data_IF_793161634872
#
_entry.id   IF_793161634872
#
_cell.length_a   1.000
_cell.length_b   1.000
_cell.length_c   1.000
_cell.angle_alpha   90.00
_cell.angle_beta   90.00
_cell.angle_gamma   90.00
#
_symmetry.space_group_name_H-M   'P 1'
#
loop_
_entity.id
_entity.type
_entity.pdbx_description
1 polymer ?
#
# COMPACT_ATOMS: atom_id res chain seq x y z
N UNK A 1 30.10 72.24 8.72
CA UNK A 1 31.12 73.02 9.66
C UNK A 1 32.22 72.00 9.99
N UNK A 2 33.09 73.26 9.40
CA UNK A 2 34.80 72.89 9.77
C UNK A 2 35.48 71.96 9.44
N UNK A 3 36.14 71.73 8.41
CA UNK A 3 37.28 72.41 8.34
C UNK A 3 38.70 72.30 9.38
N UNK A 4 39.51 71.33 8.46
CA UNK A 4 41.51 72.33 8.74
C UNK A 4 41.82 71.29 8.51
N UNK A 5 42.72 71.07 7.35
CA UNK A 5 43.70 72.24 6.81
C UNK A 5 45.40 71.38 7.61
N UNK A 6 46.02 71.00 6.30
CA UNK A 6 47.64 71.04 6.42
C UNK A 6 48.56 72.07 6.90
N UNK A 7 50.12 71.60 7.25
CA UNK A 7 50.85 71.54 5.96
C UNK A 7 52.25 70.90 6.33
N UNK A 8 53.19 70.42 5.01
CA UNK A 8 53.92 70.65 4.40
C UNK A 8 55.46 71.30 5.10
N UNK A 9 55.96 70.64 4.22
CA UNK A 9 57.93 71.18 4.00
C UNK A 9 58.45 70.89 5.36
N UNK A 10 59.83 71.10 4.65
CA UNK A 10 60.84 71.09 3.84
C UNK A 10 61.80 69.81 4.08
N UNK A 11 62.54 69.75 2.68
CA UNK A 11 63.51 70.03 2.20
C UNK A 11 65.17 70.14 3.41
N UNK A 12 66.19 69.57 2.95
CA UNK A 12 67.17 70.12 1.97
C UNK A 12 68.58 68.87 2.25
N UNK A 13 69.65 68.63 1.71
CA UNK A 13 70.57 68.99 0.57
C UNK A 13 71.97 68.30 1.97
N UNK A 14 72.63 67.60 1.34
CA UNK A 14 74.08 68.17 0.14
C UNK A 14 75.02 67.01 0.33
N UNK A 15 75.41 66.04 -0.59
CA UNK A 15 76.53 66.34 -1.58
C UNK A 15 77.88 65.92 -0.65
N UNK A 16 78.21 64.83 -2.18
CA UNK A 16 79.65 64.91 -2.21
C UNK A 16 80.99 64.22 -1.50
N UNK A 17 81.45 62.60 -2.55
CA UNK A 17 82.65 62.80 -2.13
C UNK A 17 82.87 61.18 -2.84
N UNK A 18 83.51 61.81 -3.84
CA UNK A 18 84.76 60.75 -4.88
C UNK A 18 85.79 59.99 -4.31
N UNK A 19 85.90 58.64 -5.36
CA UNK A 19 86.89 57.83 -5.79
C UNK A 19 86.80 56.67 -5.78
N UNK A 20 86.74 56.16 -7.33
CA UNK A 20 87.91 55.27 -8.01
C UNK A 20 88.64 54.15 -7.13
N UNK A 21 88.56 53.41 -8.30
CA UNK A 21 89.44 51.70 -8.63
C UNK A 21 88.92 50.58 -8.27
N UNK A 22 88.45 49.46 -8.72
CA UNK A 22 89.16 48.73 -9.73
C UNK A 22 88.69 47.10 -9.48
N UNK A 23 88.55 47.04 -10.46
CA UNK A 23 88.98 45.86 -11.40
C UNK A 23 88.58 44.53 -10.53
N UNK A 24 87.47 43.66 -11.06
CA UNK A 24 87.72 42.47 -10.40
C UNK A 24 86.46 41.44 -11.29
N UNK A 25 86.45 41.14 -12.22
CA UNK A 25 86.06 40.17 -13.09
C UNK A 25 86.11 39.04 -12.37
N UNK A 26 84.23 38.52 -12.01
CA UNK A 26 84.34 37.02 -11.19
C UNK A 26 83.41 36.87 -12.18
N UNK A 27 83.34 35.98 -13.11
CA UNK A 27 81.85 34.90 -14.07
C UNK A 27 81.61 34.39 -13.07
N UNK A 28 80.19 34.61 -12.12
CA UNK A 28 79.46 34.00 -11.69
C UNK A 28 78.34 33.71 -12.66
N UNK A 29 78.65 32.23 -13.18
CA UNK A 29 77.56 31.34 -14.20
C UNK A 29 76.36 31.28 -13.22
N UNK A 30 75.34 31.92 -13.11
CA UNK A 30 74.04 31.53 -12.73
C UNK A 30 73.40 30.42 -13.24
N UNK A 31 73.81 29.46 -12.54
CA UNK A 31 72.87 28.07 -12.87
C UNK A 31 71.66 28.39 -12.62
N UNK A 32 70.53 28.45 -13.77
CA UNK A 32 69.17 28.32 -13.60
C UNK A 32 68.96 27.75 -12.31
N UNK A 33 68.58 27.53 -10.98
CA UNK A 33 67.91 26.77 -10.48
C UNK A 33 66.38 26.10 -11.01
N UNK A 34 66.62 25.11 -11.64
CA UNK A 34 65.68 23.75 -11.81
C UNK A 34 64.39 24.39 -10.56
N UNK A 35 63.67 25.21 -11.00
CA UNK A 35 62.48 24.82 -10.07
C UNK A 35 61.95 23.27 -9.50
N UNK A 36 62.07 23.05 -8.75
CA UNK A 36 61.67 21.59 -7.92
C UNK A 36 59.88 21.76 -8.36
N UNK A 37 59.94 20.59 -9.42
CA UNK A 37 58.48 20.80 -9.43
C UNK A 37 57.66 20.46 -7.96
N UNK A 38 56.23 21.19 -7.92
CA UNK A 38 55.37 20.58 -6.61
C UNK A 38 55.43 19.12 -6.32
N UNK A 39 55.57 18.94 -4.98
CA UNK A 39 55.50 17.60 -4.56
C UNK A 39 54.13 16.86 -5.33
N UNK A 40 53.88 16.07 -5.56
CA UNK A 40 52.79 15.43 -6.30
C UNK A 40 51.16 15.40 -4.84
N UNK A 41 50.49 15.96 -5.62
CA UNK A 41 49.15 15.68 -4.61
C UNK A 41 48.60 14.64 -4.03
N UNK A 42 48.58 14.23 -3.02
CA UNK A 42 48.25 12.98 -2.79
C UNK A 42 46.42 13.03 -2.65
N UNK A 43 45.72 12.48 -3.25
CA UNK A 43 44.02 12.21 -3.73
C UNK A 43 43.57 10.76 -3.73
N UNK A 44 42.82 10.97 -3.25
CA UNK A 44 42.08 9.51 -3.33
C UNK A 44 41.27 9.35 -4.45
N UNK A 45 41.29 8.29 -5.64
CA UNK A 45 40.51 7.86 -6.45
C UNK A 45 39.82 7.22 -6.83
N UNK A 46 38.58 6.94 -7.41
CA UNK A 46 37.92 6.15 -7.77
C UNK A 46 37.84 5.65 -9.48
N UNK A 47 37.76 4.35 -10.04
CA UNK A 47 37.54 4.20 -11.34
C UNK A 47 36.17 4.12 -11.99
N UNK A 48 35.53 4.78 -12.49
CA UNK A 48 34.41 5.41 -13.14
C UNK A 48 33.99 3.76 -13.78
N UNK A 49 33.05 3.32 -13.30
CA UNK A 49 31.74 2.02 -13.36
C UNK A 49 30.71 2.36 -14.39
N UNK A 50 31.04 1.28 -15.00
CA UNK A 50 29.55 0.90 -16.15
C UNK A 50 28.57 -0.04 -15.78
N UNK A 51 27.57 0.49 -14.72
CA UNK A 51 27.18 -0.41 -14.13
C UNK A 51 25.37 -0.31 -14.21
N UNK A 52 24.65 -0.95 -14.27
CA UNK A 52 23.14 -0.65 -14.38
C UNK A 52 22.54 0.14 -13.27
N UNK A 53 21.69 1.22 -13.48
CA UNK A 53 21.45 2.37 -12.60
C UNK A 53 19.99 2.03 -12.40
N UNK A 54 19.23 1.58 -11.36
CA UNK A 54 17.77 2.30 -11.44
C UNK A 54 16.81 3.22 -11.48
N UNK A 55 16.30 3.52 -12.28
CA UNK A 55 15.34 4.83 -12.02
C UNK A 55 14.15 4.44 -11.22
N UNK A 56 14.31 5.47 -10.33
CA UNK A 56 13.39 5.50 -9.00
C UNK A 56 12.56 6.67 -8.77
N UNK A 57 11.27 6.96 -8.38
CA UNK A 57 10.54 7.83 -8.06
C UNK A 57 10.02 7.60 -6.56
N UNK A 58 10.49 8.85 -6.24
CA UNK A 58 10.18 8.78 -4.51
C UNK A 58 8.64 9.25 -4.76
N UNK A 59 8.03 8.06 -3.06
CA UNK A 59 6.83 7.60 -3.06
C UNK A 59 6.38 8.13 -1.34
N UNK A 60 5.24 8.81 -1.10
CA UNK A 60 4.94 8.49 0.45
C UNK A 60 3.49 8.17 0.79
N UNK A 61 3.31 7.20 1.55
CA UNK A 61 1.72 6.55 1.43
C UNK A 61 1.69 6.06 2.65
N UNK A 62 0.54 5.19 3.03
CA UNK A 62 0.32 4.68 3.96
C UNK A 62 -0.48 3.54 3.96
N UNK A 63 -0.21 2.09 4.69
CA UNK A 63 -1.26 0.89 4.53
C UNK A 63 -2.00 0.98 4.99
N UNK A 64 -2.57 0.17 4.11
CA UNK A 64 -4.46 -0.16 4.23
C UNK A 64 -4.27 -1.48 4.40
N UNK A 65 -5.47 -2.05 5.04
CA UNK A 65 -6.09 -3.30 4.97
C UNK A 65 -6.62 -3.58 3.78
N UNK A 66 -6.83 -4.84 2.69
CA UNK A 66 -6.99 -4.87 1.71
C UNK A 66 -8.41 -5.60 1.72
N UNK A 67 -8.53 -6.08 3.15
CA UNK A 67 -10.33 -6.25 3.63
C UNK A 67 -10.31 -5.58 4.89
N UNK A 68 -11.31 -4.54 5.24
CA UNK A 68 -11.77 -4.28 5.94
C UNK A 68 -13.75 -4.42 5.86
N UNK A 69 -13.76 -4.61 7.53
CA UNK A 69 -15.48 -5.03 7.34
C UNK A 69 -15.86 -4.39 9.16
N UNK A 70 -16.97 -3.56 8.28
CA UNK A 70 -17.83 -3.51 9.71
C UNK A 70 -18.50 -3.94 9.67
N UNK A 71 -18.68 -5.07 11.53
CA UNK A 71 -19.62 -5.82 12.13
C UNK A 71 -20.55 -5.05 12.30
N UNK A 72 -22.15 -5.10 12.08
CA UNK A 72 -22.73 -4.48 12.93
C UNK A 72 -23.85 -5.09 12.97
N UNK A 73 -25.01 -4.69 13.96
CA UNK A 73 -26.27 -5.22 14.38
C UNK A 73 -27.29 -5.21 13.15
N UNK A 74 -27.99 -6.28 12.97
CA UNK A 74 -28.87 -5.95 12.12
C UNK A 74 -30.32 -5.81 12.80
N UNK A 75 -30.54 -5.81 14.01
CA UNK A 75 -31.71 -5.87 15.22
C UNK A 75 -31.17 -5.24 15.73
N UNK A 76 -32.32 -4.42 16.48
CA UNK A 76 -32.52 -3.43 17.62
C UNK A 76 -32.04 -4.84 18.73
N UNK A 77 -31.41 -4.51 20.18
CA UNK A 77 -31.49 -5.02 21.60
C UNK A 77 -30.80 -4.81 22.14
N UNK A 78 -30.34 -5.47 23.47
CA UNK A 78 -29.65 -5.18 24.27
C UNK A 78 -28.67 -6.08 24.16
N UNK A 79 -27.13 -5.47 24.53
CA UNK A 79 -25.58 -6.04 24.22
C UNK A 79 -25.73 -6.82 25.24
N UNK A 80 -25.62 -8.39 25.30
CA UNK A 80 -25.57 -9.11 26.93
C UNK A 80 -23.78 -9.17 26.88
N UNK A 81 -23.29 -9.38 25.88
CA UNK A 81 -21.83 -9.93 25.89
C UNK A 81 -21.14 -9.01 24.57
N UNK A 82 -19.97 -9.19 24.58
CA UNK A 82 -19.07 -8.49 23.62
C UNK A 82 -17.27 -9.26 24.20
N UNK A 83 -17.24 -10.43 23.52
CA UNK A 83 -15.78 -10.78 23.22
C UNK A 83 -14.63 -11.00 23.26
N UNK A 84 -14.60 -9.69 22.25
CA UNK A 84 -13.38 -9.76 21.68
C UNK A 84 -13.03 -8.11 22.12
N UNK A 85 -11.73 -7.70 21.96
CA UNK A 85 -11.10 -6.24 22.37
C UNK A 85 -10.42 -5.93 21.07
N UNK A 86 -10.15 -4.60 21.17
CA UNK A 86 -9.56 -4.10 19.80
C UNK A 86 -8.00 -5.00 20.44
N UNK A 87 -7.43 -5.25 18.94
CA UNK A 87 -5.89 -5.85 19.41
C UNK A 87 -5.82 -7.61 18.96
N UNK A 88 -7.39 -7.68 19.01
CA UNK A 88 -7.43 -9.08 19.36
C UNK A 88 -7.67 -10.14 17.94
N UNK A 89 -7.24 -11.05 17.59
CA UNK A 89 -7.42 -11.93 16.79
C UNK A 89 -8.64 -12.67 16.67
N UNK A 90 -9.19 -12.83 15.48
CA UNK A 90 -10.78 -13.21 15.04
C UNK A 90 -10.63 -14.55 14.03
N UNK A 91 -11.12 -15.54 14.08
CA UNK A 91 -11.37 -16.32 12.84
C UNK A 91 -12.60 -16.48 12.58
N UNK A 92 -13.24 -16.36 11.11
CA UNK A 92 -14.31 -16.57 10.62
C UNK A 92 -15.45 -17.68 11.41
N UNK A 93 -16.76 -16.85 11.63
CA UNK A 93 -17.62 -17.92 12.04
C UNK A 93 -17.26 -17.55 13.71
N UNK A 94 -16.15 -16.87 14.47
CA UNK A 94 -16.06 -16.82 15.39
C UNK A 94 -17.50 -15.46 16.38
N UNK A 95 -17.50 -15.95 17.46
CA UNK A 95 -18.44 -15.27 18.30
C UNK A 95 -18.13 -13.78 18.44
N UNK A 96 -18.41 -12.74 18.30
CA UNK A 96 -17.86 -11.70 18.54
C UNK A 96 -18.89 -10.87 19.98
N UNK A 97 -20.44 -11.16 19.33
CA UNK A 97 -20.64 -10.28 20.50
C UNK A 97 -22.01 -11.11 20.46
N UNK A 98 -23.10 -11.08 21.92
CA UNK A 98 -24.38 -11.85 22.14
C UNK A 98 -25.22 -10.29 22.37
N UNK A 99 -26.61 -10.45 21.38
CA UNK A 99 -27.38 -9.47 22.42
C UNK A 99 -28.71 -10.47 22.73
N UNK A 100 -29.47 -9.61 23.47
CA UNK A 100 -30.40 -10.34 23.95
C UNK A 100 -31.64 -11.40 23.26
N UNK A 101 -31.70 -12.71 23.65
CA UNK A 101 -32.18 -13.52 22.50
C UNK A 101 -33.08 -14.11 23.27
N UNK A 102 -33.83 -13.56 23.73
CA UNK A 102 -35.06 -13.88 24.92
C UNK A 102 -36.32 -14.00 24.14
N UNK A 103 -36.54 -12.87 23.77
CA UNK A 103 -38.01 -12.80 23.05
C UNK A 103 -37.85 -13.74 21.54
N UNK A 104 -36.67 -13.49 20.78
CA UNK A 104 -36.33 -14.07 19.59
C UNK A 104 -36.88 -15.55 19.26
N UNK A 105 -35.96 -16.14 20.86
CA UNK A 105 -36.21 -17.43 21.45
C UNK A 105 -37.85 -18.21 21.49
N UNK A 106 -38.67 -16.93 22.01
CA UNK A 106 -39.81 -17.28 22.44
C UNK A 106 -40.33 -17.28 20.92
N UNK A 107 -40.20 -16.37 20.04
CA UNK A 107 -40.68 -16.13 18.83
C UNK A 107 -40.46 -17.31 17.99
N UNK A 108 -39.34 -17.74 17.59
CA UNK A 108 -39.13 -19.13 17.34
C UNK A 108 -39.92 -20.26 17.81
N UNK A 109 -39.65 -20.02 18.70
CA UNK A 109 -40.46 -21.56 19.43
C UNK A 109 -42.39 -21.63 19.20
N UNK A 110 -42.49 -20.46 19.04
CA UNK A 110 -44.35 -20.30 18.60
C UNK A 110 -44.43 -20.60 16.94
N UNK A 111 -43.32 -19.69 16.03
CA UNK A 111 -43.76 -20.35 14.89
C UNK A 111 -42.89 -21.55 14.44
N UNK A 112 -42.12 -22.36 15.43
CA UNK A 112 -41.90 -23.39 15.33
C UNK A 112 -43.40 -24.39 15.19
N UNK A 113 -43.94 -24.10 16.21
CA UNK A 113 -45.58 -24.76 17.07
C UNK A 113 -46.15 -24.60 15.86
N UNK A 114 -46.49 -23.54 15.33
CA UNK A 114 -47.95 -23.45 14.38
C UNK A 114 -47.17 -24.25 13.11
N UNK A 115 -45.62 -24.61 13.00
CA UNK A 115 -45.30 -25.25 11.69
C UNK A 115 -45.96 -26.37 11.96
N UNK A 116 -45.73 -26.85 13.47
CA UNK A 116 -45.86 -28.31 13.45
C UNK A 116 -47.47 -28.96 13.79
N UNK A 117 -48.13 -27.97 13.75
CA UNK A 117 -50.12 -27.53 13.84
C UNK A 117 -50.27 -27.61 12.14
N UNK A 118 -49.64 -26.75 11.67
CA UNK A 118 -49.66 -27.01 10.01
C UNK A 118 -49.73 -28.15 9.27
N UNK A 119 -48.63 -28.70 9.48
CA UNK A 119 -48.10 -30.18 9.27
C UNK A 119 -49.02 -31.59 9.64
N UNK A 120 -49.52 -31.37 11.00
CA UNK A 120 -50.62 -32.38 11.05
C UNK A 120 -51.78 -32.15 10.54
N UNK A 121 -52.20 -30.79 9.89
CA UNK A 121 -53.35 -30.53 9.46
C UNK A 121 -53.15 -31.33 7.95
N UNK A 122 -51.78 -31.10 7.40
CA UNK A 122 -51.61 -31.09 5.77
C UNK A 122 -51.79 -33.07 5.97
N UNK A 123 -51.45 -34.01 7.21
CA UNK A 123 -51.23 -34.95 7.10
C UNK A 123 -52.96 -35.55 7.41
N UNK A 124 -53.55 -35.04 8.15
CA UNK A 124 -54.89 -35.28 7.90
C UNK A 124 -56.05 -35.34 6.40
N UNK A 125 -55.03 -34.12 5.89
CA UNK A 125 -55.88 -33.96 4.70
C UNK A 125 -55.30 -34.65 3.77
N UNK A 126 -54.57 -35.60 3.93
CA UNK A 126 -53.66 -36.71 3.13
C UNK A 126 -54.48 -37.44 3.02
N UNK A 127 -54.54 -38.16 4.61
CA UNK A 127 -55.46 -39.07 4.65
C UNK A 127 -57.16 -39.09 4.37
N UNK A 128 -57.55 -38.06 4.28
CA UNK A 128 -59.01 -37.80 3.90
C UNK A 128 -59.00 -37.82 2.10
N UNK A 129 -57.79 -37.45 1.48
CA UNK A 129 -58.14 -37.77 -0.51
C UNK A 129 -57.09 -39.08 -0.61
N UNK A 130 -56.42 -39.83 0.29
CA UNK A 130 -56.38 -41.20 0.13
C UNK A 130 -57.77 -41.80 0.59
N UNK A 131 -58.43 -41.54 1.69
CA UNK A 131 -60.04 -42.57 1.45
C UNK A 131 -60.72 -41.92 0.39
N UNK A 132 -60.95 -40.87 -0.02
CA UNK A 132 -61.72 -40.12 -1.42
C UNK A 132 -61.16 -41.18 -2.41
N UNK A 133 -60.23 -41.23 -2.85
CA UNK A 133 -59.63 -41.74 -3.73
C UNK A 133 -60.01 -43.02 -4.17
N UNK A 134 -60.22 -44.32 -2.75
CA UNK A 134 -59.98 -45.34 -2.72
C UNK A 134 -62.01 -45.62 -2.78
N UNK A 135 -62.51 -44.41 -2.04
CA UNK A 135 -64.53 -44.51 -2.60
C UNK A 135 -64.50 -44.63 -3.98
N UNK A 136 -64.26 -43.27 -4.48
CA UNK A 136 -64.05 -43.44 -6.85
C UNK A 136 -63.87 -44.47 -6.70
N UNK A 137 -62.45 -45.14 -6.76
CA UNK A 137 -61.79 -46.55 -7.49
C UNK A 137 -63.03 -47.41 -7.10
N UNK A 138 -63.44 -47.17 -5.63
CA UNK A 138 -65.00 -48.57 -5.70
C UNK A 138 -65.86 -48.48 -6.32
N UNK A 139 -66.42 -47.01 -6.71
CA UNK A 139 -67.86 -46.58 -7.60
C UNK A 139 -66.98 -46.74 -8.57
N UNK A 140 -65.78 -46.40 -9.07
CA UNK A 140 -65.68 -46.79 -10.68
C UNK A 140 -66.04 -48.54 -10.83
N UNK A 141 -65.56 -49.25 -10.05
CA UNK A 141 -65.71 -50.60 -10.27
C UNK A 141 -67.17 -51.43 -10.44
N UNK A 142 -67.71 -50.51 -9.02
CA UNK A 142 -69.51 -50.87 -8.92
C UNK A 142 -70.47 -50.46 -9.64
N UNK A 143 -69.47 -49.15 -10.43
CA UNK A 143 -70.54 -49.08 -11.87
C UNK A 143 -70.17 -49.44 -13.65
N UNK A 144 -69.00 -50.32 -13.59
CA UNK A 144 -68.90 -51.34 -14.99
C UNK A 144 -69.28 -52.60 -14.38
N UNK A 145 -70.49 -53.22 -12.88
CA UNK A 145 -70.97 -54.12 -12.41
C UNK A 145 -72.38 -53.92 -12.76
N UNK A 146 -72.78 -52.47 -12.88
CA UNK A 146 -74.25 -52.38 -12.58
C UNK A 146 -74.36 -51.94 -11.65
N UNK A 147 -73.86 -51.95 -10.24
CA UNK A 147 -73.98 -51.57 -9.02
C UNK A 147 -74.65 -50.20 -8.77
N UNK A 148 -74.24 -49.26 -9.14
CA UNK A 148 -74.35 -47.94 -8.86
C UNK A 148 -74.68 -47.02 -9.87
N UNK A 149 -75.50 -45.85 -9.64
CA UNK A 149 -75.98 -45.18 -10.94
C UNK A 149 -74.70 -44.19 -10.94
N UNK A 150 -74.94 -43.45 -12.49
CA UNK A 150 -73.54 -42.44 -13.25
C UNK A 150 -73.53 -40.96 -12.22
N UNK A 151 -74.78 -40.77 -11.31
CA UNK A 151 -74.77 -39.89 -10.20
C UNK A 151 -73.98 -39.98 -9.04
N UNK A 152 -74.34 -41.19 -8.52
CA UNK A 152 -73.67 -41.73 -7.74
C UNK A 152 -71.40 -41.31 -7.90
N UNK A 153 -71.21 -41.97 -9.24
CA UNK A 153 -70.34 -41.70 -9.50
C UNK A 153 -69.31 -40.37 -9.62
N UNK A 154 -70.11 -40.10 -9.99
CA UNK A 154 -69.95 -38.10 -10.21
C UNK A 154 -69.99 -37.43 -8.75
N UNK A 155 -70.78 -37.80 -8.14
CA UNK A 155 -70.66 -37.53 -6.51
C UNK A 155 -69.21 -38.12 -5.77
N UNK A 156 -68.68 -39.04 -6.24
CA UNK A 156 -67.44 -40.20 -5.27
C UNK A 156 -66.46 -38.44 -6.47
N UNK A 157 -66.29 -38.75 -7.34
CA UNK A 157 -65.51 -37.92 -8.49
C UNK A 157 -65.47 -36.26 -8.07
N UNK A 158 -65.88 -36.04 -7.30
CA UNK A 158 -66.36 -34.76 -6.96
C UNK A 158 -66.28 -34.71 -5.55
N UNK A 159 -66.49 -34.87 -4.32
CA UNK A 159 -65.53 -35.46 -2.92
C UNK A 159 -64.51 -36.30 -3.51
N UNK A 160 -63.70 -36.65 -4.25
CA UNK A 160 -62.29 -36.84 -4.55
C UNK A 160 -61.46 -35.56 -4.92
N UNK A 161 -62.08 -34.65 -5.84
CA UNK A 161 -61.80 -33.30 -6.14
C UNK A 161 -61.59 -32.47 -5.05
N UNK A 162 -63.05 -32.07 -4.31
CA UNK A 162 -62.47 -31.61 -3.16
C UNK A 162 -61.52 -32.03 -1.89
N UNK A 163 -61.11 -33.38 -1.59
CA UNK A 163 -60.27 -33.87 -1.11
C UNK A 163 -58.43 -33.14 -1.48
N UNK A 164 -58.62 -33.33 -3.31
CA UNK A 164 -57.49 -32.65 -3.88
C UNK A 164 -57.27 -31.57 -3.30
N UNK A 165 -58.34 -30.26 -3.45
CA UNK A 165 -58.35 -29.31 -3.28
C UNK A 165 -57.74 -29.14 -1.98
N UNK A 166 -58.17 -29.68 -0.94
CA UNK A 166 -57.44 -29.32 0.54
C UNK A 166 -56.78 -29.73 0.79
N UNK A 167 -55.86 -30.74 0.58
CA UNK A 167 -54.44 -31.24 0.43
C UNK A 167 -53.53 -29.76 -0.12
N UNK A 168 -53.74 -29.34 -1.46
CA UNK A 168 -53.31 -27.83 -1.66
C UNK A 168 -53.29 -26.64 -0.56
N UNK A 169 -54.79 -26.71 -0.17
CA UNK A 169 -54.74 -25.95 0.62
C UNK A 169 -53.61 -25.84 1.88
N UNK A 170 -53.82 -27.15 2.60
CA UNK A 170 -52.87 -27.53 3.18
C UNK A 170 -51.52 -27.59 3.48
N UNK A 171 -50.83 -27.59 2.03
CA UNK A 171 -49.47 -27.55 2.23
C UNK A 171 -49.38 -26.19 1.54
N UNK A 172 -50.00 -25.47 1.34
CA UNK A 172 -49.68 -24.07 1.15
C UNK A 172 -49.78 -23.28 2.38
N UNK A 173 -50.42 -23.41 3.41
CA UNK A 173 -50.65 -23.56 5.14
C UNK A 173 -49.09 -23.96 5.44
N UNK A 174 -48.58 -25.14 5.24
CA UNK A 174 -47.49 -25.79 5.45
C UNK A 174 -46.09 -24.91 5.06
N UNK A 175 -46.12 -24.09 3.90
CA UNK A 175 -45.28 -23.82 3.66
C UNK A 175 -44.97 -21.56 3.90
N UNK A 176 -46.35 -21.56 4.18
CA UNK A 176 -46.06 -20.05 4.90
C UNK A 176 -45.61 -20.27 6.78
N UNK A 177 -46.51 -21.55 7.14
CA UNK A 177 -45.93 -21.40 8.58
C UNK A 177 -43.80 -21.66 8.74
N UNK A 178 -43.84 -22.60 7.61
CA UNK A 178 -42.24 -22.66 7.41
C UNK A 178 -41.39 -21.07 7.30
N UNK A 179 -41.96 -20.74 6.36
CA UNK A 179 -41.29 -19.32 6.25
C UNK A 179 -41.96 -18.78 7.06
N UNK A 180 -42.21 -18.60 7.80
CA UNK A 180 -42.72 -17.82 9.06
C UNK A 180 -41.27 -18.15 10.43
N UNK A 181 -41.03 -19.57 10.26
CA UNK A 181 -40.42 -20.18 11.30
C UNK A 181 -39.01 -19.65 10.60
N UNK A 182 -38.62 -20.03 9.48
CA UNK A 182 -37.19 -19.63 8.85
C UNK A 182 -37.27 -17.86 9.03
N UNK A 183 -37.94 -17.23 9.20
CA UNK A 183 -37.64 -16.05 9.73
C UNK A 183 -37.46 -15.62 11.06
N UNK A 184 -38.23 -16.36 11.83
CA UNK A 184 -37.99 -16.27 13.16
C UNK A 184 -36.11 -16.76 13.91
N UNK A 185 -36.67 -17.91 13.09
CA UNK A 185 -35.00 -18.65 13.50
C UNK A 185 -33.80 -17.99 12.83
N UNK A 186 -34.00 -17.10 11.85
CA UNK A 186 -33.00 -16.36 11.31
C UNK A 186 -32.45 -15.26 12.09
N UNK A 187 -33.64 -14.23 12.88
CA UNK A 187 -33.56 -13.69 14.21
C UNK A 187 -32.71 -14.00 15.06
N UNK A 188 -33.05 -15.16 15.86
CA UNK A 188 -32.98 -15.73 16.59
C UNK A 188 -30.84 -16.08 16.54
N UNK A 189 -31.09 -16.50 15.25
CA UNK A 189 -29.14 -16.67 14.65
C UNK A 189 -28.62 -15.40 14.74
N UNK A 190 -29.14 -13.87 14.20
CA UNK A 190 -28.25 -12.94 14.21
C UNK A 190 -28.43 -12.13 15.43
N UNK A 191 -29.25 -12.52 16.69
CA UNK A 191 -28.58 -12.27 18.11
C UNK A 191 -27.30 -12.70 18.55
N UNK A 192 -26.82 -13.32 17.72
CA UNK A 192 -25.36 -13.73 17.96
C UNK A 192 -24.32 -13.81 16.67
N UNK A 193 -23.76 -12.28 17.09
CA UNK A 193 -23.06 -11.57 16.17
C UNK A 193 -21.32 -12.69 15.62
N UNK A 194 -21.20 -13.22 14.99
CA UNK A 194 -20.27 -13.76 14.34
C UNK A 194 -19.32 -12.77 13.26
N UNK A 195 -18.48 -13.29 13.50
CA UNK A 195 -16.82 -12.57 12.32
C UNK A 195 -16.91 -13.42 10.82
N UNK A 196 -17.27 -12.25 9.74
CA UNK A 196 -17.60 -12.38 8.89
C UNK A 196 -16.05 -12.79 7.75
N UNK A 197 -15.09 -12.72 8.45
CA UNK A 197 -13.68 -13.01 8.36
C UNK A 197 -12.37 -13.29 9.31
N UNK A 198 -11.66 -13.82 8.79
CA UNK A 198 -10.76 -14.06 9.79
C UNK A 198 -9.75 -12.96 9.57
N UNK A 199 -8.96 -12.33 10.98
CA UNK A 199 -8.27 -10.76 11.04
C UNK A 199 -7.95 -10.36 12.84
N UNK A 200 -8.37 -8.88 12.66
CA UNK A 200 -7.82 -8.47 14.06
C UNK A 200 -9.29 -7.93 14.18
N UNK A 201 -9.18 -7.21 15.86
CA UNK A 201 -10.47 -6.14 15.97
C UNK A 201 -9.36 -5.03 15.79
N UNK A 202 -9.73 -3.77 14.85
CA UNK A 202 -8.86 -2.92 14.67
C UNK A 202 -9.95 -1.73 15.66
N UNK A 203 -11.34 -1.97 16.11
CA UNK A 203 -11.64 -1.41 17.26
C UNK A 203 -13.21 -1.94 17.52
N UNK A 204 -13.03 -1.96 18.79
CA UNK A 204 -14.53 -2.33 19.44
C UNK A 204 -15.33 -0.87 19.98
N UNK A 205 -16.26 -0.75 19.10
CA UNK A 205 -17.50 0.52 19.35
C UNK A 205 -17.74 1.05 20.58
N UNK A 206 -18.31 -0.12 20.79
CA UNK A 206 -19.64 -0.32 22.37
C UNK A 206 -18.99 -0.82 23.44
N UNK A 207 -19.83 -0.90 24.29
CA UNK A 207 -19.82 -1.26 25.84
C UNK A 207 -21.02 -2.88 26.37
N UNK A 208 -20.55 -4.06 26.57
CA UNK A 208 -22.26 -4.51 27.38
C UNK A 208 -22.90 -3.83 28.01
N UNK A 209 -24.40 -4.47 28.06
CA UNK A 209 -25.07 -3.48 28.88
C UNK A 209 -26.52 -2.75 27.90
N UNK A 210 -25.92 -1.68 26.96
CA UNK A 210 -26.28 -0.67 26.15
C UNK A 210 -27.13 -1.28 25.24
N UNK A 211 -28.06 -0.58 25.00
CA UNK A 211 -29.57 -0.95 23.92
C UNK A 211 -28.61 -0.16 22.64
N UNK A 212 -28.97 -0.99 21.55
CA UNK A 212 -28.12 -0.58 20.32
C UNK A 212 -29.91 -0.87 19.08
N UNK A 213 -29.69 0.11 18.26
CA UNK A 213 -30.42 0.19 17.25
C UNK A 213 -29.96 -0.72 15.91
N UNK A 214 -30.67 -1.16 15.03
CA UNK A 214 -30.11 -1.91 13.64
C UNK A 214 -29.03 -1.15 13.09
N UNK A 215 -28.34 -1.80 12.01
CA UNK A 215 -27.18 -1.19 11.66
C UNK A 215 -26.40 -0.27 12.57
N UNK A 216 -26.11 -0.36 13.85
CA UNK A 216 -24.84 0.23 14.63
C UNK A 216 -23.47 -0.59 14.76
N UNK A 217 -22.79 -0.04 14.19
CA UNK A 217 -21.41 -0.54 14.39
C UNK A 217 -20.97 -1.34 16.22
N UNK A 218 -20.58 -2.22 15.95
CA UNK A 218 -20.67 -3.26 17.17
C UNK A 218 -18.22 -3.23 16.90
N UNK A 219 -17.93 -3.77 15.85
CA UNK A 219 -17.06 -4.02 15.89
C UNK A 219 -16.55 -3.73 14.50
N UNK A 220 -14.66 -3.09 13.92
CA UNK A 220 -14.02 -3.05 12.79
C UNK A 220 -12.97 -4.44 12.78
N UNK A 221 -13.29 -4.82 11.75
CA UNK A 221 -12.25 -6.10 11.45
C UNK A 221 -10.93 -5.51 10.24
N UNK A 222 -10.08 -6.14 10.27
CA UNK A 222 -9.10 -6.13 9.81
C UNK A 222 -8.15 -6.98 9.44
N UNK A 223 -8.09 -7.32 8.07
CA UNK A 223 -7.12 -8.38 7.47
C UNK A 223 -5.57 -7.90 7.55
N UNK A 224 -4.66 -8.04 8.39
CA UNK A 224 -3.21 -7.71 8.53
C UNK A 224 -2.51 -8.41 7.52
N UNK A 225 -2.85 -9.69 6.89
CA UNK A 225 -1.75 -10.41 6.16
C UNK A 225 -1.83 -9.86 4.94
N UNK A 226 -2.64 -9.09 4.82
CA UNK A 226 -3.06 -8.74 3.23
C UNK A 226 -3.24 -7.52 3.20
N UNK A 227 -2.17 -6.48 2.90
CA UNK A 227 -1.94 -4.77 3.25
C UNK A 227 -1.87 -4.68 1.75
N UNK A 228 -2.73 -3.43 1.24
CA UNK A 228 -1.96 -2.57 -0.04
C UNK A 228 -1.23 -1.40 0.59
N UNK A 229 -0.87 -1.05 -0.10
CA UNK A 229 -0.25 0.38 0.25
C UNK A 229 -0.79 1.14 -0.68
N UNK A 230 -1.34 2.14 0.01
CA UNK A 230 -2.17 3.53 -0.75
C UNK A 230 -1.17 4.33 -1.10
N UNK A 231 -0.56 4.79 -2.35
CA UNK A 231 0.52 6.22 -2.72
C UNK A 231 0.09 6.77 -3.78
N UNK A 232 0.84 8.43 -3.71
CA UNK A 232 -0.03 9.12 -4.87
C UNK A 232 1.45 9.49 -5.27
N UNK A 233 1.66 9.62 -6.84
CA UNK A 233 2.32 9.49 -8.06
C UNK A 233 1.89 10.89 -8.80
N UNK A 234 2.79 12.12 -8.41
CA UNK A 234 2.39 13.25 -9.38
C UNK A 234 2.39 12.54 -11.14
N UNK A 235 1.53 13.72 -11.91
CA UNK A 235 1.04 13.56 -13.28
C UNK A 235 2.08 13.22 -14.00
N UNK A 236 2.91 14.65 -13.80
CA UNK A 236 4.21 14.65 -14.69
C UNK A 236 4.96 13.17 -14.48
N UNK A 237 5.00 12.06 -13.76
CA UNK A 237 5.82 11.25 -13.52
C UNK A 237 4.81 9.98 -14.18
N UNK A 238 3.50 10.10 -14.61
CA UNK A 238 2.42 9.41 -14.13
C UNK A 238 2.70 8.43 -15.48
N UNK A 239 3.53 8.37 -17.02
CA UNK A 239 3.81 8.17 -17.71
C UNK A 239 5.30 7.18 -17.31
N UNK A 240 5.99 7.32 -16.65
CA UNK A 240 6.65 6.18 -16.19
C UNK A 240 6.72 5.22 -15.30
N UNK A 241 5.16 5.21 -14.83
CA UNK A 241 4.80 4.01 -13.80
C UNK A 241 3.89 3.27 -14.44
N UNK A 242 3.87 2.03 -14.25
CA UNK A 242 3.23 0.41 -14.45
C UNK A 242 2.79 -0.18 -13.57
N UNK A 243 2.02 -1.03 -13.85
CA UNK A 243 1.29 -1.97 -12.58
C UNK A 243 2.70 -3.19 -13.04
N UNK A 244 3.00 -3.84 -12.04
CA UNK A 244 3.90 -4.73 -11.81
C UNK A 244 5.27 -4.13 -11.40
N UNK A 245 5.49 -3.53 -11.27
CA UNK A 245 6.42 -2.56 -11.02
C UNK A 245 6.99 -2.77 -9.45
N UNK A 246 8.16 -2.89 -8.89
CA UNK A 246 8.62 -2.84 -7.31
C UNK A 246 8.91 -1.56 -7.09
N UNK A 247 7.88 -1.48 -5.61
CA UNK A 247 8.09 -0.75 -5.16
C UNK A 247 8.81 -1.52 -3.87
N UNK A 248 9.84 -0.43 -3.22
CA UNK A 248 10.75 -0.55 -1.87
C UNK A 248 10.41 0.48 -1.14
N UNK A 249 9.98 -0.19 -0.12
CA UNK A 249 9.55 1.12 1.31
C UNK A 249 10.33 0.62 2.25
N UNK A 250 10.69 1.80 3.33
CA UNK A 250 10.76 1.75 4.67
C UNK A 250 9.99 2.07 5.74
N UNK A 251 9.39 1.83 6.80
CA UNK A 251 8.20 2.39 7.71
C UNK A 251 9.23 2.55 9.20
N UNK A 252 9.10 3.93 9.78
CA UNK A 252 9.16 4.29 10.91
C UNK A 252 9.16 3.62 12.45
N UNK A 253 8.79 1.93 12.28
CA UNK A 253 8.04 1.49 13.24
C UNK A 253 9.48 0.36 13.11
N UNK A 254 10.43 0.03 12.35
CA UNK A 254 10.92 -0.70 11.47
C UNK A 254 12.30 -0.18 11.44
N UNK A 255 13.08 0.60 11.81
CA UNK A 255 14.28 1.29 11.40
C UNK A 255 15.38 0.50 10.45
N UNK A 256 15.92 0.50 8.99
CA UNK A 256 16.68 -0.25 8.54
C UNK A 256 16.12 -1.51 7.91
N UNK A 257 14.83 -1.81 7.90
CA UNK A 257 14.06 -2.62 7.09
C UNK A 257 13.53 -2.11 6.32
N UNK A 258 14.02 -3.16 4.77
CA UNK A 258 13.71 -2.53 3.83
C UNK A 258 12.47 -3.31 3.57
N UNK A 259 11.40 -3.10 3.06
CA UNK A 259 9.97 -4.06 2.28
C UNK A 259 9.58 -3.88 0.75
N UNK A 260 9.10 -4.90 0.44
CA UNK A 260 8.94 -4.70 -1.00
C UNK A 260 7.50 -4.80 -1.54
N UNK A 261 7.04 -4.53 -2.14
CA UNK A 261 5.78 -4.05 -2.87
C UNK A 261 5.26 -4.03 -4.38
N UNK A 262 4.35 -4.84 -5.08
CA UNK A 262 3.78 -4.39 -6.27
C UNK A 262 3.19 -3.74 -6.51
N UNK A 263 3.31 -3.16 -7.32
CA UNK A 263 2.36 -1.92 -7.93
C UNK A 263 0.85 -3.08 -8.60
N UNK A 264 -0.27 -2.78 -8.21
CA UNK A 264 -1.27 -3.51 -8.59
C UNK A 264 -2.13 -2.98 -9.53
N UNK A 265 -2.56 -1.74 -9.22
CA UNK A 265 -3.14 -0.74 -9.71
C UNK A 265 -3.15 1.10 -9.73
N UNK A 266 -3.46 1.41 -10.95
CA UNK A 266 -3.16 2.73 -11.03
C UNK A 266 -4.54 3.49 -11.38
N UNK A 267 -4.91 4.35 -10.68
CA UNK A 267 -6.05 4.81 -10.63
C UNK A 267 -6.69 5.85 -12.27
N UNK A 268 -7.52 5.27 -12.80
CA UNK A 268 -7.97 6.33 -13.93
C UNK A 268 -8.14 7.60 -13.77
N UNK A 269 -8.65 8.18 -12.63
CA UNK A 269 -8.59 9.36 -12.84
C UNK A 269 -7.31 10.17 -11.39
N UNK A 270 -7.44 11.54 -11.83
CA UNK A 270 -6.42 12.27 -11.52
C UNK A 270 -6.99 12.97 -10.11
N UNK A 271 -6.52 13.19 -9.06
CA UNK A 271 -7.07 14.08 -8.22
C UNK A 271 -6.61 15.67 -8.24
N UNK A 272 -7.66 15.99 -8.43
CA UNK A 272 -7.54 18.00 -9.40
C UNK A 272 -7.18 18.62 -8.21
N UNK A 273 -7.14 18.08 -6.82
CA UNK A 273 -6.83 18.87 -5.40
C UNK A 273 -5.58 19.14 -5.91
N UNK A 274 -4.92 17.82 -5.52
CA UNK A 274 -3.78 17.35 -5.14
C UNK A 274 -2.89 17.37 -6.54
N UNK A 275 -3.02 17.55 -7.94
CA UNK A 275 -2.80 17.02 -9.34
C UNK A 275 -2.01 15.41 -9.13
N UNK A 276 -2.12 14.41 -8.31
CA UNK A 276 -1.82 13.29 -8.25
C UNK A 276 -3.09 12.38 -8.64
N UNK A 277 -2.14 11.20 -9.01
CA UNK A 277 -3.16 9.74 -9.43
C UNK A 277 -2.51 8.43 -7.96
N UNK A 278 -3.67 8.14 -7.59
CA UNK A 278 -3.87 7.26 -6.81
C UNK A 278 -3.13 5.98 -7.17
N UNK A 279 -1.74 5.48 -6.14
CA UNK A 279 -1.62 4.21 -6.74
C UNK A 279 -1.63 3.26 -5.88
N UNK A 280 -1.64 1.47 -6.12
CA UNK A 280 -1.85 0.86 -4.93
C UNK A 280 -0.77 -0.15 -5.22
N UNK A 281 -0.36 -0.95 -4.37
CA UNK A 281 0.33 -1.66 -4.54
C UNK A 281 0.19 -2.96 -3.60
N UNK A 282 0.39 -4.08 -4.19
CA UNK A 282 -0.05 -5.53 -2.79
C UNK A 282 1.14 -5.39 -1.79
N UNK A 283 1.36 -5.64 -0.72
CA UNK A 283 2.75 -5.62 0.49
C UNK A 283 2.16 -7.13 0.91
N UNK A 284 3.26 -8.24 0.79
CA UNK A 284 2.80 -9.10 1.32
C UNK A 284 3.46 -9.24 2.76
N UNK A 285 2.03 -9.66 3.60
CA UNK A 285 2.75 -9.62 5.33
C UNK A 285 2.58 -10.84 6.08
N UNK A 286 3.56 -11.72 5.62
CA UNK A 286 2.99 -13.14 6.05
C UNK A 286 3.22 -13.35 7.65
N UNK A 287 4.26 -12.45 8.03
CA UNK A 287 4.36 -12.55 10.01
C UNK A 287 3.59 -11.67 10.40
N UNK A 288 2.59 -10.76 9.71
CA UNK A 288 2.03 -9.86 10.45
C UNK A 288 2.10 -8.88 10.77
N UNK A 289 3.66 -8.72 10.90
CA UNK A 289 4.72 -7.65 11.49
C UNK A 289 4.25 -6.07 11.08
N UNK A 290 4.14 -5.65 9.80
CA UNK A 290 3.32 -4.56 9.45
C UNK A 290 1.86 -4.79 9.27
N UNK A 291 1.19 -3.37 9.59
CA UNK A 291 -0.49 -3.14 10.44
C UNK A 291 -1.05 -1.70 9.65
N UNK A 292 -1.99 -1.76 8.99
CA UNK A 292 -2.97 -0.83 8.31
C UNK A 292 -2.75 0.53 9.42
N UNK A 293 -2.40 1.18 8.70
CA UNK A 293 -2.31 2.83 9.18
C UNK A 293 -1.23 3.01 9.25
N UNK A 294 -0.26 2.33 9.03
CA UNK A 294 1.53 2.84 9.09
C UNK A 294 1.76 3.46 8.14
N UNK A 295 2.18 4.61 8.07
CA UNK A 295 2.94 5.41 7.35
C UNK A 295 4.58 4.84 6.59
N UNK A 296 4.79 5.29 5.60
CA UNK A 296 5.88 4.64 4.59
C UNK A 296 6.38 5.54 3.55
N UNK A 297 7.96 5.62 3.34
CA UNK A 297 8.58 6.15 2.47
C UNK A 297 9.08 5.46 1.73
N UNK A 298 8.91 5.10 0.07
CA UNK A 298 9.63 4.05 -0.79
C UNK A 298 9.74 4.91 -1.94
N UNK A 299 10.35 3.91 -2.79
CA UNK A 299 10.60 4.12 -4.22
C UNK A 299 9.90 3.39 -4.71
N UNK A 300 9.59 3.97 -6.34
CA UNK A 300 8.63 2.98 -7.14
C UNK A 300 10.04 2.94 -8.02
N UNK A 301 10.92 1.57 -8.83
CA UNK A 301 11.69 1.41 -9.76
C UNK A 301 10.90 1.41 -11.31
N UNK A 302 11.03 2.66 -11.26
CA UNK A 302 10.11 2.80 -12.99
C UNK A 302 10.81 2.37 -13.97
N UNK A 303 12.18 2.06 -13.83
CA UNK A 303 12.92 1.56 -15.11
C UNK A 303 14.34 1.23 -14.82
N UNK A 304 15.08 0.62 -15.86
CA UNK A 304 16.92 0.49 -15.34
C UNK A 304 17.57 1.07 -16.45
N UNK A 305 18.61 1.56 -16.41
CA UNK A 305 19.69 1.68 -17.81
C UNK A 305 20.33 0.86 -17.16
N UNK A 306 20.90 -0.18 -18.95
CA UNK A 306 21.48 -1.33 -17.88
C UNK A 306 23.31 -1.24 -17.93
N UNK A 307 23.48 -0.17 -18.34
CA UNK A 307 24.83 0.52 -18.85
C UNK A 307 25.12 1.89 -18.66
N UNK A 308 24.86 2.35 -17.30
CA UNK A 308 24.70 3.92 -16.66
C UNK A 308 26.37 4.18 -16.57
N UNK A 309 27.27 5.30 -17.11
CA UNK A 309 28.49 5.92 -16.27
C UNK A 309 28.23 6.52 -15.34
N UNK A 310 28.39 6.00 -14.11
CA UNK A 310 28.05 6.17 -12.74
C UNK A 310 29.49 6.59 -11.91
N UNK A 311 29.30 7.80 -11.18
CA UNK A 311 30.26 8.56 -10.51
C UNK A 311 29.98 8.72 -9.01
N UNK A 312 30.42 8.50 -7.71
CA UNK A 312 30.56 9.24 -6.73
C UNK A 312 29.88 10.67 -6.39
N UNK A 313 29.17 11.10 -5.96
CA UNK A 313 28.74 12.75 -5.71
C UNK A 313 29.39 13.30 -5.14
N UNK A 314 30.84 12.97 -4.53
CA UNK A 314 31.99 13.51 -3.74
C UNK A 314 32.65 14.34 -4.98
N UNK A 315 33.14 13.56 -6.22
CA UNK A 315 33.84 13.48 -7.26
C UNK A 315 33.44 14.73 -8.07
N UNK A 316 32.60 15.19 -8.10
CA UNK A 316 31.49 15.95 -9.12
C UNK A 316 31.88 17.58 -8.57
N UNK A 317 32.65 18.20 -9.38
CA UNK A 317 32.84 19.52 -8.96
C UNK A 317 31.39 20.81 -9.60
N UNK A 318 31.08 21.64 -9.00
CA UNK A 318 30.01 22.68 -9.16
C UNK A 318 30.60 24.10 -8.61
N UNK A 319 30.48 24.54 -9.34
CA UNK A 319 31.38 25.86 -9.31
C UNK A 319 30.28 27.02 -9.69
N UNK A 320 29.48 28.34 -9.24
CA UNK A 320 28.92 29.42 -9.72
C UNK A 320 29.48 29.59 -10.89
N UNK A 321 28.71 29.37 -11.88
CA UNK A 321 28.90 30.34 -13.73
C UNK A 321 29.78 29.48 -14.51
N UNK A 322 30.41 28.17 -14.04
CA UNK A 322 30.53 27.03 -14.99
C UNK A 322 29.65 25.85 -14.82
N UNK A 323 29.78 25.00 -15.79
CA UNK A 323 29.33 23.80 -16.18
C UNK A 323 30.08 22.70 -15.16
N UNK A 324 29.05 21.67 -14.44
CA UNK A 324 30.06 20.57 -13.81
C UNK A 324 30.45 19.94 -14.98
N UNK A 325 31.79 20.13 -13.52
CA UNK A 325 33.04 19.10 -14.17
C UNK A 325 33.63 18.04 -13.43
N UNK A 326 34.64 17.19 -13.62
CA UNK A 326 35.57 15.82 -12.95
C UNK A 326 37.11 16.05 -13.03
N UNK A 327 37.85 15.99 -12.42
CA UNK A 327 39.27 16.04 -12.50
C UNK A 327 39.53 14.20 -12.78
N UNK A 328 39.93 13.78 -13.94
CA UNK A 328 40.42 12.81 -14.77
C UNK A 328 42.22 12.37 -14.49
N UNK A 329 42.50 11.68 -13.77
CA UNK A 329 43.42 11.18 -13.75
C UNK A 329 44.11 10.80 -14.70
N UNK A 330 45.14 11.95 -16.13
CA UNK A 330 45.89 11.17 -17.07
C UNK A 330 47.02 11.24 -17.06
N UNK A 331 47.94 10.46 -17.29
CA UNK A 331 49.32 10.47 -17.14
C UNK A 331 50.05 11.24 -15.51
N UNK A 332 49.17 10.56 -14.58
CA UNK A 332 49.61 11.51 -12.79
C UNK A 332 49.32 12.79 -13.14
N UNK A 333 48.61 13.67 -14.11
CA UNK A 333 48.03 14.75 -13.96
C UNK A 333 46.54 14.67 -13.69
N UNK A 334 45.70 15.67 -13.01
CA UNK A 334 44.63 16.07 -12.93
C UNK A 334 44.32 16.83 -14.12
N UNK A 335 43.59 16.52 -14.92
CA UNK A 335 42.54 17.34 -16.48
C UNK A 335 41.67 17.30 -15.68
N UNK A 336 40.90 18.41 -16.07
CA UNK A 336 39.66 19.16 -15.62
C UNK A 336 38.93 18.86 -17.52
N UNK A 337 37.91 17.80 -16.62
CA UNK A 337 36.69 17.53 -17.94
C UNK A 337 35.72 17.94 -17.43
N UNK A 338 34.73 18.77 -18.30
CA UNK A 338 32.83 19.10 -18.44
C UNK A 338 32.84 17.44 -18.68
N UNK A 339 31.50 17.59 -17.89
CA UNK A 339 30.40 16.80 -17.63
C UNK A 339 28.84 16.57 -17.73
N UNK A 340 28.68 16.57 -18.71
CA UNK A 340 26.89 16.12 -18.45
C UNK A 340 26.04 15.51 -17.84
N UNK A 341 24.96 15.98 -16.82
CA UNK A 341 24.71 15.07 -15.76
C UNK A 341 23.87 14.43 -16.24
N UNK A 342 23.49 13.47 -15.54
CA UNK A 342 22.22 12.46 -15.89
C UNK A 342 21.19 12.69 -14.24
N UNK A 343 20.98 11.79 -14.04
CA UNK A 343 20.00 11.66 -13.01
C UNK A 343 20.89 11.25 -11.51
N UNK A 344 20.56 11.73 -10.42
CA UNK A 344 21.12 11.76 -9.43
C UNK A 344 20.20 10.64 -8.79
N UNK A 345 20.80 9.60 -8.53
CA UNK A 345 19.55 8.51 -7.65
C UNK A 345 20.85 8.05 -6.26
N UNK A 346 20.10 7.38 -5.48
CA UNK A 346 21.20 7.09 -4.20
C UNK A 346 22.50 6.24 -4.38
N UNK A 347 22.37 5.42 -5.71
CA UNK A 347 23.60 4.51 -5.82
C UNK A 347 24.89 5.06 -6.75
N UNK A 348 24.36 6.96 -7.19
CA UNK A 348 25.63 7.01 -7.65
C UNK A 348 25.18 8.40 -8.98
N UNK A 349 25.72 9.29 -9.10
CA UNK A 349 25.19 10.06 -10.23
C UNK A 349 25.65 9.85 -11.38
N UNK A 350 24.81 9.70 -12.76
CA UNK A 350 24.77 9.18 -13.77
C UNK A 350 25.66 10.38 -14.81
N UNK A 351 26.33 9.93 -15.88
CA UNK A 351 27.14 10.73 -16.45
C UNK A 351 26.29 9.92 -17.90
N UNK A 352 26.13 11.77 -18.80
CA UNK A 352 25.32 10.97 -19.63
C UNK A 352 26.45 11.42 -20.82
N UNK A 353 27.66 12.28 -20.42
CA UNK A 353 28.56 12.71 -21.48
C UNK A 353 29.76 13.15 -20.96
N UNK A 354 31.23 13.36 -21.34
CA UNK A 354 32.25 13.67 -21.00
C UNK A 354 33.29 12.58 -20.18
N UNK A 355 32.44 11.01 -19.64
CA UNK A 355 33.71 10.39 -19.15
C UNK A 355 33.20 9.18 -19.86
N UNK A 356 34.10 8.16 -19.60
CA UNK A 356 34.19 7.03 -20.29
C UNK A 356 34.41 5.65 -19.15
N UNK A 357 33.80 5.09 -18.83
CA UNK A 357 33.77 3.40 -18.53
C UNK A 357 35.19 2.79 -18.19
N UNK A 358 35.90 3.17 -17.11
CA UNK A 358 37.39 2.75 -16.60
C UNK A 358 38.37 3.56 -17.14
N UNK A 359 37.97 4.77 -17.20
CA UNK A 359 38.60 6.21 -16.62
C UNK A 359 38.75 6.24 -14.76
N UNK A 360 40.06 7.12 -14.63
CA UNK A 360 39.99 7.02 -12.98
C UNK A 360 39.96 8.70 -12.75
N UNK A 361 38.80 9.05 -11.72
CA UNK A 361 38.71 10.20 -11.24
C UNK A 361 39.03 10.49 -9.96
N UNK A 362 39.49 11.84 -9.97
CA UNK A 362 39.69 11.96 -8.33
C UNK A 362 38.24 11.82 -7.16
N UNK A 363 38.12 11.67 -6.35
CA UNK A 363 36.81 11.81 -5.31
C UNK A 363 37.43 12.80 -4.68
N UNK A 364 38.43 13.41 -4.28
CA UNK A 364 38.40 14.87 -3.14
C UNK A 364 37.88 16.25 -3.37
N UNK A 365 37.35 16.72 -2.81
CA UNK A 365 37.52 18.17 -3.22
C UNK A 365 38.70 19.16 -2.66
N UNK A 366 39.58 19.09 -3.03
CA UNK A 366 40.53 19.38 -2.50
C UNK A 366 41.12 21.09 -3.21
N UNK A 367 41.00 22.25 -2.80
CA UNK A 367 41.12 23.40 -3.16
C UNK A 367 42.29 23.57 -3.85
N UNK A 368 43.64 23.23 -3.45
CA UNK A 368 44.46 23.09 -4.58
C UNK A 368 44.72 22.19 -5.67
N UNK A 369 43.53 21.93 -6.09
CA UNK A 369 43.64 20.82 -7.22
C UNK A 369 43.15 21.58 -8.17
N UNK A 370 43.93 21.96 -9.29
CA UNK A 370 43.96 22.78 -10.40
C UNK A 370 44.39 21.81 -11.68
N UNK A 371 43.98 22.24 -13.08
CA UNK A 371 44.09 21.32 -14.25
C UNK A 371 45.95 21.59 -14.09
N UNK A 372 46.52 20.38 -14.32
CA UNK A 372 47.92 19.99 -14.72
C UNK A 372 48.36 19.61 -13.43
N UNK A 373 47.99 19.47 -12.35
CA UNK A 373 48.93 19.15 -11.08
C UNK A 373 49.04 17.95 -11.01
N UNK A 374 50.16 17.54 -10.81
CA UNK A 374 51.13 16.06 -10.31
C UNK A 374 50.35 15.62 -9.28
N UNK A 375 49.56 14.53 -9.51
CA UNK A 375 48.86 13.25 -8.44
C UNK A 375 49.49 12.05 -7.98
N UNK A 376 49.18 12.26 -7.21
CA UNK A 376 49.70 10.89 -6.58
C UNK A 376 48.29 10.08 -5.70
N UNK A 377 48.03 9.61 -6.81
CA UNK A 377 46.79 8.15 -6.25
C UNK A 377 46.57 7.45 -5.09
N UNK A 378 45.93 7.85 -4.36
CA UNK A 378 45.73 6.76 -3.26
C UNK A 378 44.42 6.27 -2.96
N UNK A 379 44.51 4.68 -3.30
CA UNK A 379 42.96 3.80 -3.40
C UNK A 379 42.44 3.45 -2.38
#
# INVERSE_FOLDING_TARGET
>A
MASKKFPAAVLAKAAAGCALLALGAMSCSREAAKTAAPPPLAVRVARVESRPLEITLDVTGSLVSSVAVDVKTEFAGRIVSMLKQSGDRVAQGELLAQLDDANARLSFGQARASLEVAQAAQERAQVGEEHARKEFERAQNLLKTGGITDRDLQAAQMSQRDAQAQVKVAEAQVEQARQAAAVAEKRLRDCRIISPISGEVERKALNPGGWVDGNVLLYRLVDNQRLELDTFVASSDLASVKTGQTLRFTVAAYPGENFEAKLISISAAVDMLNRSTPVRAAVPNPIGKLKAGMFIKGRIVTGVVAQATVIAPEALWRRAGQAPYVYVVEGNQARKREVKLGREEPAGLEITDGLRAGETIVLEQNLELAEGVALAPRT
#
